data_IF_506523163131
#
_entry.id   IF_506523163131
#
_cell.length_a   1.000
_cell.length_b   1.000
_cell.length_c   1.000
_cell.angle_alpha   90.00
_cell.angle_beta   90.00
_cell.angle_gamma   90.00
#
_symmetry.space_group_name_H-M   'P 1'
#
loop_
_entity.id
_entity.type
_entity.pdbx_description
1 polymer ?
#
# COMPACT_ATOMS: atom_id res chain seq x y z
N UNK A 1 5.88 -0.34 9.07
CA UNK A 1 4.99 1.18 8.27
C UNK A 1 3.66 1.64 8.88
N UNK A 2 4.22 2.83 9.04
CA UNK A 2 2.64 3.58 9.51
C UNK A 2 1.82 3.55 8.50
N UNK A 3 0.36 2.96 8.73
CA UNK A 3 -0.46 2.95 7.69
C UNK A 3 -0.96 3.82 7.07
N UNK A 4 -0.97 5.00 8.10
CA UNK A 4 -1.73 6.67 7.50
C UNK A 4 -1.02 7.01 6.30
N UNK A 5 0.58 6.46 6.09
CA UNK A 5 1.36 6.87 5.24
C UNK A 5 1.19 6.19 3.62
N UNK A 6 1.20 5.11 4.37
CA UNK A 6 0.98 3.83 2.45
C UNK A 6 -0.45 3.68 2.34
N UNK A 7 -1.13 3.63 3.38
CA UNK A 7 -2.40 2.85 3.10
C UNK A 7 -3.05 3.81 1.86
N UNK A 8 -3.49 4.98 1.88
CA UNK A 8 -4.16 5.94 0.87
C UNK A 8 -3.43 5.41 -0.13
N UNK A 9 -2.47 5.69 -0.61
CA UNK A 9 -1.79 5.52 -2.04
C UNK A 9 -1.86 3.69 -2.14
N UNK A 10 -1.62 3.05 -1.45
CA UNK A 10 -1.80 1.94 -2.15
C UNK A 10 -3.28 1.30 -2.37
N UNK A 11 -4.61 1.97 -1.51
CA UNK A 11 -5.80 1.94 -1.85
C UNK A 11 -6.27 2.35 -3.11
N UNK A 12 -5.82 3.47 -3.18
CA UNK A 12 -5.90 3.96 -5.20
C UNK A 12 -5.46 3.17 -5.91
N UNK A 13 -3.83 2.65 -5.87
CA UNK A 13 -3.46 2.08 -6.75
C UNK A 13 -4.50 0.42 -7.01
N UNK A 14 -4.36 -0.05 -6.04
CA UNK A 14 -5.41 -1.24 -6.20
C UNK A 14 -6.96 -1.19 -6.42
N UNK A 15 -7.66 -0.14 -6.22
CA UNK A 15 -8.70 0.55 -6.95
C UNK A 15 -8.83 0.56 -8.17
N UNK A 16 -7.55 1.43 -8.65
CA UNK A 16 -7.46 1.48 -10.35
C UNK A 16 -6.95 0.18 -10.97
N UNK A 17 -6.33 -0.85 -10.62
CA UNK A 17 -6.07 -1.87 -10.95
C UNK A 17 -7.61 -2.49 -11.36
N UNK A 18 -8.41 -2.66 -10.07
CA UNK A 18 -9.61 -3.32 -10.04
C UNK A 18 -10.04 -2.99 -10.85
N UNK A 19 -10.58 -1.61 -11.37
CA UNK A 19 -11.35 -0.99 -12.28
C UNK A 19 -11.37 -1.27 -13.58
N UNK A 20 -9.35 -1.51 -14.09
CA UNK A 20 -8.65 -1.61 -15.20
C UNK A 20 -9.31 -3.19 -16.07
N UNK A 21 -9.01 -4.25 -14.89
CA UNK A 21 -9.18 -5.02 -14.88
C UNK A 21 -8.52 -6.09 -15.31
N UNK A 22 -8.88 -7.62 -16.20
CA UNK A 22 -8.00 -8.34 -16.72
C UNK A 22 -6.90 -9.23 -15.82
N UNK A 23 -6.38 -10.52 -16.50
CA UNK A 23 -5.75 -11.88 -15.81
C UNK A 23 -4.72 -11.27 -14.58
N UNK A 24 -3.86 -10.28 -15.03
CA UNK A 24 -3.00 -9.68 -14.24
C UNK A 24 -3.21 -9.20 -13.07
N UNK A 25 -4.46 -7.91 -12.98
CA UNK A 25 -5.29 -7.55 -12.18
C UNK A 25 -5.27 -8.34 -11.06
N UNK A 26 -6.23 -9.78 -11.40
CA UNK A 26 -6.70 -10.63 -10.24
C UNK A 26 -5.47 -11.15 -9.69
N UNK A 27 -4.57 -11.43 -10.51
CA UNK A 27 -3.38 -11.92 -9.35
C UNK A 27 -2.73 -10.83 -8.54
N UNK A 28 -2.46 -9.69 -9.04
CA UNK A 28 -1.97 -8.12 -8.34
C UNK A 28 -2.86 -8.12 -7.07
N UNK A 29 -3.95 -8.33 -6.95
CA UNK A 29 -4.98 -8.48 -5.96
C UNK A 29 -4.80 -9.50 -5.14
N UNK A 30 -4.41 -10.80 -5.56
CA UNK A 30 -4.45 -12.49 -4.78
C UNK A 30 -3.35 -12.61 -4.07
N UNK A 31 -1.96 -11.53 -4.62
CA UNK A 31 -1.03 -11.52 -4.25
C UNK A 31 -0.58 -10.85 -2.84
N UNK A 32 -1.03 -9.32 -3.16
CA UNK A 32 -0.84 -8.29 -2.54
C UNK A 32 -0.61 -8.54 -1.05
N UNK A 33 -1.54 -9.61 0.18
CA UNK A 33 -1.51 -9.81 1.17
C UNK A 33 0.15 -10.13 1.72
N UNK A 34 0.68 -11.06 0.65
CA UNK A 34 1.62 -11.24 1.35
C UNK A 34 2.86 -9.97 1.12
N UNK A 35 2.83 -9.20 0.58
CA UNK A 35 3.83 -8.16 0.35
C UNK A 35 3.84 -7.10 1.15
N UNK A 36 2.14 -6.95 2.06
CA UNK A 36 2.02 -5.53 2.55
C UNK A 36 3.43 -4.91 3.14
N UNK A 37 3.45 -3.97 3.74
CA UNK A 37 4.55 -2.90 4.33
C UNK A 37 4.27 -3.45 6.08
N UNK A 38 3.62 -4.12 6.14
CA UNK A 38 3.13 -4.02 7.58
C UNK A 38 2.94 -5.67 8.02
N UNK A 39 3.67 -6.31 8.76
CA UNK A 39 3.25 -7.66 9.58
C UNK A 39 1.75 -7.78 10.02
N UNK A 40 0.89 -6.76 10.48
CA UNK A 40 -0.19 -7.00 11.20
C UNK A 40 -1.27 -7.24 10.58
N UNK A 41 -1.04 -6.19 9.10
CA UNK A 41 -1.96 -6.41 7.97
C UNK A 41 -1.53 -7.55 6.90
N UNK A 42 -0.06 -7.62 7.02
CA UNK A 42 -0.02 -9.05 5.79
C UNK A 42 -1.23 -10.07 6.35
N UNK A 43 -0.72 -10.00 8.18
CA UNK A 43 -1.59 -11.13 8.71
C UNK A 43 -3.41 -11.11 8.71
N UNK A 44 -3.66 -10.10 9.00
CA UNK A 44 -5.08 -9.66 8.94
C UNK A 44 -5.56 -10.12 7.39
N UNK A 45 -4.72 -9.74 6.26
CA UNK A 45 -4.70 -9.53 5.08
C UNK A 45 -4.70 -10.99 4.29
N UNK A 46 -3.96 -11.77 4.59
CA UNK A 46 -4.02 -13.24 4.34
C UNK A 46 -5.30 -13.96 4.61
N UNK A 47 -5.80 -13.56 5.79
CA UNK A 47 -6.84 -14.21 6.98
C UNK A 47 -8.05 -13.68 5.91
N UNK A 48 -8.08 -12.39 5.44
CA UNK A 48 -9.37 -11.97 4.56
C UNK A 48 -9.42 -12.62 3.29
N UNK A 49 -8.23 -12.89 2.32
CA UNK A 49 -8.18 -13.75 1.23
C UNK A 49 -8.56 -14.91 1.21
N UNK A 50 -8.30 -15.60 2.31
CA UNK A 50 -8.75 -17.05 2.75
C UNK A 50 -10.12 -17.21 2.78
N UNK A 51 -11.15 -16.47 3.59
CA UNK A 51 -12.52 -16.30 3.14
C UNK A 51 -12.74 -16.02 1.52
N UNK A 52 -12.55 -15.10 0.96
CA UNK A 52 -12.71 -14.54 -0.41
C UNK A 52 -11.39 -14.13 -0.95
N UNK A 53 -11.30 -15.07 -2.48
CA UNK A 53 -10.42 -14.96 -3.12
C UNK A 53 -10.54 -13.69 -4.22
N UNK A 54 -10.03 -13.49 -4.59
CA UNK A 54 -10.57 -12.33 -6.11
C UNK A 54 -11.12 -13.07 -7.17
N UNK A 55 -12.32 -13.02 -7.06
CA UNK A 55 -13.24 -13.37 -8.38
C UNK A 55 -14.13 -12.65 -8.79
N UNK A 56 -15.00 -12.88 -10.06
CA UNK A 56 -15.93 -12.73 -10.61
C UNK A 56 -15.30 -10.60 -11.07
N UNK A 57 -16.11 -9.87 -10.36
CA UNK A 57 -16.52 -8.31 -10.07
C UNK A 57 -15.64 -8.28 -8.92
N UNK A 58 -13.85 -7.94 -9.96
CA UNK A 58 -13.08 -7.44 -9.30
C UNK A 58 -13.01 -6.15 -8.42
N UNK A 59 -13.83 -5.18 -8.90
CA UNK A 59 -13.74 -3.94 -8.49
C UNK A 59 -14.76 -4.04 -6.87
N UNK A 60 -15.70 -4.81 -7.01
CA UNK A 60 -16.79 -5.62 -6.14
C UNK A 60 -16.29 -5.86 -4.97
N UNK A 61 -14.89 -7.08 -5.29
CA UNK A 61 -14.70 -8.13 -4.84
C UNK A 61 -13.81 -6.92 -3.72
N UNK A 62 -12.63 -6.11 -4.43
CA UNK A 62 -11.75 -5.03 -3.73
C UNK A 62 -12.64 -4.09 -2.57
N UNK A 63 -13.92 -3.83 -3.31
CA UNK A 63 -14.85 -2.59 -2.29
C UNK A 63 -14.92 -3.43 -1.00
N UNK A 64 -15.72 -4.92 -1.01
CA UNK A 64 -15.56 -5.71 -0.27
C UNK A 64 -14.75 -6.02 1.13
N UNK A 65 -13.76 -6.08 0.59
CA UNK A 65 -12.62 -6.68 1.18
C UNK A 65 -11.51 -5.17 1.80
N UNK A 66 -11.56 -4.30 1.13
CA UNK A 66 -11.74 -2.93 2.07
C UNK A 66 -12.46 -2.91 2.70
N UNK A 67 -13.87 -2.32 2.49
CA UNK A 67 -15.02 -2.53 3.60
C UNK A 67 -14.32 -3.48 5.48
N UNK A 68 -14.00 -4.76 4.69
CA UNK A 68 -13.39 -5.52 5.87
C UNK A 68 -12.59 -5.36 6.57
N UNK A 69 -11.32 -4.67 6.35
CA UNK A 69 -10.34 -4.03 6.73
C UNK A 69 -10.72 -2.48 7.79
N UNK A 70 -11.61 -1.82 7.06
CA UNK A 70 -12.04 -0.66 7.75
C UNK A 70 -13.08 -0.98 9.10
N UNK A 71 -14.18 -1.60 8.75
CA UNK A 71 -14.68 -2.98 9.80
C UNK A 71 -14.01 -3.11 11.03
N UNK A 72 -12.33 -3.67 10.54
CA UNK A 72 -11.59 -3.90 12.07
C UNK A 72 -11.23 -2.86 12.23
N UNK A 73 -10.64 -1.93 12.12
CA UNK A 73 -10.15 -0.62 11.93
C UNK A 73 -11.49 0.03 13.45
N UNK A 74 -12.47 0.24 12.55
CA UNK A 74 -13.51 0.84 13.46
C UNK A 74 -13.72 -0.15 14.69
N UNK A 75 -13.86 -1.32 15.11
CA UNK A 75 -13.40 -1.91 16.25
C UNK A 75 -12.42 -2.13 17.27
N UNK A 76 -11.19 -1.48 16.27
CA UNK A 76 -9.98 -1.57 16.41
C UNK A 76 -10.45 0.14 18.01
N UNK A 77 -10.95 0.84 17.20
CA UNK A 77 -10.86 2.45 17.44
C UNK A 77 -12.13 2.53 18.83
N UNK A 78 -12.87 1.73 18.66
CA UNK A 78 -13.72 1.45 20.07
C UNK A 78 -13.02 0.67 21.23
N UNK A 79 -12.36 0.23 20.91
CA UNK A 79 -11.47 -0.54 22.11
C UNK A 79 -10.27 0.59 22.45
N UNK A 80 -9.83 1.50 21.60
CA UNK A 80 -8.71 2.09 21.51
C UNK A 80 -8.52 3.34 20.91
N UNK A 81 -9.13 4.32 21.36
CA UNK A 81 -9.59 5.82 20.75
C UNK A 81 -8.18 6.32 19.89
N UNK A 82 -7.25 5.67 20.61
CA UNK A 82 -5.20 6.00 19.55
C UNK A 82 -5.21 5.41 18.28
N UNK A 83 -6.27 4.57 18.03
CA UNK A 83 -6.01 3.72 16.66
C UNK A 83 -6.83 5.09 16.10
N UNK A 84 -6.96 4.56 14.82
CA UNK A 84 -7.40 5.30 13.31
C UNK A 84 -8.44 4.61 13.46
N UNK A 85 -9.49 6.21 12.73
CA UNK A 85 -10.96 5.87 12.56
C UNK A 85 -10.78 5.62 11.18
N UNK A 86 -11.09 5.45 10.16
CA UNK A 86 -11.02 4.93 9.02
C UNK A 86 -12.46 6.11 8.76
N UNK A 87 -12.80 7.04 7.55
CA UNK A 87 -13.80 7.61 7.06
C UNK A 87 -14.95 6.44 6.64
N UNK A 88 -16.21 6.70 6.78
CA UNK A 88 -17.34 5.84 6.12
C UNK A 88 -17.06 5.37 4.80
N UNK A 89 -16.95 4.04 3.97
CA UNK A 89 -16.57 3.97 3.04
C UNK A 89 -18.24 4.65 2.00
N UNK A 90 -17.48 5.22 0.85
CA UNK A 90 -18.78 5.90 0.02
C UNK A 90 -19.67 4.60 -0.35
N UNK A 91 -21.11 4.57 -1.24
CA UNK A 91 -21.43 3.39 -1.97
C UNK A 91 -20.35 3.53 -3.07
N UNK A 92 -20.72 2.07 -3.62
CA UNK A 92 -19.93 1.06 -4.42
C UNK A 92 -20.29 1.94 -5.96
N UNK A 93 -20.84 2.44 -6.21
CA UNK A 93 -21.50 2.68 -7.35
C UNK A 93 -20.40 4.24 -7.37
N UNK A 94 -20.62 4.74 -6.75
CA UNK A 94 -19.79 6.39 -6.58
C UNK A 94 -17.82 6.06 -6.29
N UNK A 95 -17.55 4.78 -5.80
CA UNK A 95 -16.50 4.37 -5.98
C UNK A 95 -16.36 3.72 -7.06
N UNK A 96 -16.86 2.90 -7.70
CA UNK A 96 -16.44 2.55 -9.45
C UNK A 96 -16.57 3.53 -10.16
N UNK A 97 -17.65 5.04 -10.02
CA UNK A 97 -17.63 6.08 -11.29
C UNK A 97 -16.45 7.03 -10.51
N UNK A 98 -15.78 7.28 -9.56
CA UNK A 98 -14.77 7.81 -9.43
C UNK A 98 -13.54 7.43 -9.57
N UNK A 99 -13.04 6.03 -9.72
CA UNK A 99 -11.96 5.52 -10.44
C UNK A 99 -12.26 5.52 -11.72
N UNK A 100 -13.57 5.16 -12.20
CA UNK A 100 -13.60 5.09 -13.96
C UNK A 100 -13.27 6.40 -14.65
N UNK A 101 -13.11 7.59 -13.98
CA UNK A 101 -13.11 9.14 -13.77
C UNK A 101 -11.44 9.37 -13.71
N UNK A 102 -10.84 8.55 -12.59
CA UNK A 102 -9.47 8.84 -12.34
C UNK A 102 -8.80 8.34 -13.64
N UNK A 103 -9.31 7.14 -14.10
CA UNK A 103 -8.55 6.64 -15.41
C UNK A 103 -8.47 7.25 -16.82
N UNK A 104 -9.84 7.89 -16.95
CA UNK A 104 -9.90 8.65 -17.97
C UNK A 104 -8.62 9.74 -18.03
N UNK A 105 -8.62 10.25 -16.83
CA UNK A 105 -7.79 11.41 -16.80
C UNK A 105 -6.06 11.21 -16.73
N UNK A 106 -5.31 12.09 -17.38
CA UNK A 106 -3.80 11.90 -17.19
C UNK A 106 -3.75 11.99 -16.29
N UNK A 107 -2.64 11.17 -15.36
CA UNK A 107 -2.21 10.89 -13.97
C UNK A 107 -0.85 11.89 -13.53
N UNK A 108 -1.88 12.83 -12.47
CA UNK A 108 -0.67 13.98 -11.99
C UNK A 108 0.50 13.23 -11.17
N UNK A 109 0.55 11.91 -10.45
CA UNK A 109 1.55 11.29 -10.04
C UNK A 109 1.27 10.46 -10.26
N UNK A 110 2.33 9.70 -9.62
CA UNK A 110 3.05 7.77 -10.07
C UNK A 110 1.61 7.32 -9.13
N UNK A 111 0.80 6.62 -9.35
CA UNK A 111 -0.56 5.45 -8.70
C UNK A 111 0.46 4.62 -7.58
N UNK A 112 -0.04 4.51 -6.00
CA UNK A 112 1.26 3.68 -5.38
C UNK A 112 2.21 4.07 -4.93
N UNK A 113 3.11 4.69 -5.26
CA UNK A 113 4.30 5.38 -5.04
C UNK A 113 4.53 5.29 -3.93
N UNK A 114 3.92 6.02 -2.86
CA UNK A 114 4.24 5.84 -1.20
C UNK A 114 3.60 4.75 -1.00
N UNK A 115 2.86 3.92 -1.74
CA UNK A 115 3.26 2.06 -0.89
C UNK A 115 3.99 0.82 -1.75
N UNK A 116 4.18 1.66 -2.96
CA UNK A 116 5.73 0.95 -3.23
C UNK A 116 6.89 0.96 -2.96
N UNK A 117 7.21 2.37 -2.51
CA UNK A 117 8.27 2.62 -1.47
C UNK A 117 8.21 2.05 -0.33
N UNK A 118 6.87 2.05 0.19
CA UNK A 118 7.36 1.16 1.58
C UNK A 118 7.20 -0.04 1.78
N UNK A 119 6.83 -0.67 0.25
CA UNK A 119 7.20 -1.84 0.41
C UNK A 119 8.70 -2.50 0.08
N UNK A 120 9.13 -1.71 -0.31
CA UNK A 120 10.82 -1.80 -0.64
C UNK A 120 11.77 -1.67 0.40
N UNK A 121 11.21 -0.47 1.43
CA UNK A 121 11.67 0.07 2.50
C UNK A 121 11.64 -1.22 3.79
N UNK A 122 10.55 -1.28 3.63
CA UNK A 122 10.23 -2.96 4.60
C UNK A 122 10.36 -4.27 4.35
N UNK A 123 11.03 -4.23 3.04
CA UNK A 123 11.79 -5.82 2.86
C UNK A 123 12.48 -6.21 3.71
N UNK A 124 12.34 -7.37 4.45
CA UNK A 124 13.98 -8.19 5.07
C UNK A 124 13.22 -9.58 4.23
N UNK A 125 14.50 -10.33 3.26
CA UNK A 125 14.98 -11.20 2.83
C UNK A 125 14.57 -12.17 3.69
N UNK A 126 15.17 -12.18 5.37
CA UNK A 126 15.54 -13.41 5.89
C UNK A 126 13.83 -13.63 6.41
N UNK A 127 12.85 -12.57 6.90
CA UNK A 127 11.64 -12.73 7.15
C UNK A 127 10.44 -13.09 6.19
N UNK A 128 10.92 -12.61 4.93
CA UNK A 128 9.72 -12.24 3.65
C UNK A 128 10.47 -13.25 2.36
N UNK A 129 9.48 -14.17 2.12
CA UNK A 129 9.82 -14.72 0.62
C UNK A 129 9.69 -14.00 -0.49
N UNK A 130 10.98 -13.74 -1.20
CA UNK A 130 11.58 -13.42 -2.29
C UNK A 130 10.64 -13.71 -3.58
N UNK A 131 10.18 -14.68 -3.77
CA UNK A 131 9.33 -15.30 -4.89
C UNK A 131 7.76 -14.51 -4.62
N UNK A 132 7.22 -14.12 -3.43
CA UNK A 132 6.01 -13.05 -3.27
C UNK A 132 6.08 -11.92 -3.89
N UNK A 133 7.53 -11.33 -3.65
CA UNK A 133 7.74 -9.82 -4.17
C UNK A 133 7.94 -10.00 -5.58
N UNK A 134 8.86 -11.48 -6.74
CA UNK A 134 9.16 -11.40 -7.52
C UNK A 134 7.23 -11.26 -8.53
N UNK A 135 6.75 -12.45 -7.73
CA UNK A 135 5.33 -12.57 -8.23
C UNK A 135 4.73 -11.34 -8.35
N UNK A 136 4.50 -10.58 -7.25
CA UNK A 136 3.90 -9.32 -6.86
C UNK A 136 4.22 -8.40 -8.52
N UNK A 137 5.82 -8.12 -8.92
CA UNK A 137 6.28 -7.63 -9.53
C UNK A 137 5.73 -7.63 -10.69
N UNK A 138 6.18 -8.87 -11.30
CA UNK A 138 5.65 -9.35 -12.35
C UNK A 138 3.66 -8.70 -12.84
N UNK A 139 2.95 -9.20 -11.97
CA UNK A 139 1.90 -9.15 -11.98
C UNK A 139 1.43 -8.11 -11.92
N UNK A 140 2.42 -6.70 -11.34
CA UNK A 140 1.83 -5.50 -10.93
C UNK A 140 2.11 -4.48 -12.48
N UNK A 141 3.47 -5.30 -13.32
CA UNK A 141 3.73 -4.75 -14.34
C UNK A 141 2.47 -5.00 -14.85
N UNK A 142 2.29 -6.65 -15.73
CA UNK A 142 0.67 -6.42 -16.56
C UNK A 142 -0.21 -6.11 -15.68
N UNK A 143 -0.30 -5.49 -14.79
CA UNK A 143 -2.05 -4.62 -14.29
C UNK A 143 -1.80 -3.08 -14.20
N UNK A 144 -0.66 -2.50 -13.81
CA UNK A 144 -0.50 -1.07 -13.65
C UNK A 144 -1.41 -0.36 -14.68
N UNK A 145 -2.16 0.63 -13.85
CA UNK A 145 -3.35 1.44 -14.50
C UNK A 145 -2.88 2.25 -15.62
N UNK A 146 -1.31 2.79 -15.67
CA UNK A 146 -1.27 3.71 -16.79
C UNK A 146 -0.02 3.65 -17.41
N UNK A 147 -0.77 2.82 -18.91
CA UNK A 147 0.66 2.49 -19.61
C UNK A 147 2.18 3.18 -19.64
N UNK A 148 1.99 4.69 -19.72
CA UNK A 148 2.92 5.64 -19.82
C UNK A 148 3.87 5.34 -18.54
N UNK A 149 3.82 4.94 -17.81
CA UNK A 149 4.20 4.28 -16.18
C UNK A 149 4.44 2.76 -16.45
N UNK A 150 3.73 2.07 -16.99
CA UNK A 150 4.07 0.59 -17.25
C UNK A 150 5.37 0.07 -17.67
N UNK A 151 6.02 1.05 -19.15
CA UNK A 151 7.05 0.51 -19.59
C UNK A 151 7.79 0.78 -18.60
N UNK A 152 8.11 1.49 -18.06
CA UNK A 152 9.02 1.67 -17.27
C UNK A 152 9.15 0.78 -15.62
N UNK A 153 8.02 -0.17 -15.18
CA UNK A 153 8.13 -0.94 -14.17
C UNK A 153 8.72 -2.26 -15.07
N UNK A 154 10.07 -2.85 -13.62
CA UNK A 154 10.32 -3.50 -14.06
C UNK A 154 10.95 -4.82 -12.72
N UNK A 155 11.09 -6.01 -12.83
CA UNK A 155 11.58 -6.88 -11.63
C UNK A 155 12.86 -6.55 -11.20
N UNK A 156 12.45 -5.64 -9.78
CA UNK A 156 13.55 -4.92 -8.69
C UNK A 156 15.02 -6.11 -8.38
N UNK A 157 15.73 -5.74 -7.63
CA UNK A 157 16.56 -6.95 -7.35
C UNK A 157 16.01 -6.74 -5.58
N UNK A 158 15.78 -8.38 -5.62
CA UNK A 158 15.62 -8.52 -4.14
C UNK A 158 16.95 -9.03 -3.24
N UNK A 159 18.00 -8.49 -3.13
CA UNK A 159 19.78 -9.08 -2.34
C UNK A 159 19.41 -8.21 -0.98
N UNK A 160 18.93 -6.97 -0.97
CA UNK A 160 18.71 -6.18 0.09
C UNK A 160 17.83 -5.27 -0.10
N UNK A 161 17.04 -4.74 1.39
CA UNK A 161 16.26 -3.82 1.11
C UNK A 161 16.72 -2.35 0.47
N UNK A 162 18.20 -2.01 0.61
CA UNK A 162 18.43 -1.23 0.30
C UNK A 162 18.55 -1.36 -1.29
N UNK A 163 19.03 -2.09 -2.14
CA UNK A 163 18.85 -2.29 -3.71
C UNK A 163 17.72 -2.47 -3.65
N UNK A 164 16.31 -2.85 -3.31
CA UNK A 164 15.42 -3.15 -3.98
C UNK A 164 14.71 -1.61 -3.29
N UNK A 165 15.14 -0.52 -2.75
CA UNK A 165 14.58 0.61 -3.00
C UNK A 165 15.30 1.69 -4.01
N UNK A 166 15.91 1.75 -4.04
CA UNK A 166 17.14 2.38 -5.61
C UNK A 166 16.56 1.84 -6.83
N UNK A 167 16.21 0.30 -6.42
CA UNK A 167 15.65 -0.45 -8.25
C UNK A 167 14.37 0.73 -8.27
N UNK A 168 13.36 0.91 -7.29
CA UNK A 168 12.04 1.36 -7.03
C UNK A 168 12.38 3.25 -7.12
N UNK A 169 13.43 3.81 -6.82
CA UNK A 169 13.52 4.80 -6.87
C UNK A 169 13.99 5.05 -8.80
N UNK A 170 14.99 3.92 -9.01
CA UNK A 170 15.22 4.29 -10.55
C UNK A 170 14.04 4.20 -11.71
N UNK A 171 13.08 3.21 -11.11
CA UNK A 171 12.32 3.10 -11.68
C UNK A 171 11.13 4.63 -12.19
N UNK A 172 10.81 5.26 -10.52
CA UNK A 172 10.09 5.82 -10.55
C UNK A 172 10.30 7.67 -11.02
N UNK A 173 11.86 7.49 -10.79
CA UNK A 173 12.85 8.92 -11.29
C UNK A 173 12.46 8.88 -13.12
N UNK A 174 12.13 7.84 -14.03
CA UNK A 174 11.76 7.53 -14.93
C UNK A 174 9.95 7.88 -15.27
N UNK A 175 9.70 8.18 -14.67
CA UNK A 175 8.04 7.97 -15.31
C UNK A 175 7.94 9.63 -14.86
N UNK A 176 8.41 9.84 -13.52
CA UNK A 176 8.16 11.38 -12.76
C UNK A 176 9.65 11.87 -12.29
N UNK A 177 9.32 13.22 -11.84
CA UNK A 177 10.67 13.65 -11.84
C UNK A 177 10.83 13.53 -9.80
N UNK A 178 11.64 13.10 -9.48
CA UNK A 178 11.44 12.53 -7.89
C UNK A 178 12.36 13.67 -6.98
N UNK A 179 12.22 13.61 -5.96
CA UNK A 179 12.92 14.26 -4.49
C UNK A 179 14.51 12.93 -4.70
N UNK A 180 15.49 13.50 -4.15
CA UNK A 180 17.06 12.49 -4.33
C UNK A 180 16.42 11.50 -2.99
N UNK A 181 17.16 10.06 -3.73
CA UNK A 181 17.13 8.95 -3.11
C UNK A 181 17.08 9.26 -1.34
N UNK A 182 18.20 10.14 -1.04
CA UNK A 182 18.65 10.53 0.48
C UNK A 182 17.12 11.20 1.25
N UNK A 183 16.33 12.26 0.35
CA UNK A 183 15.24 12.12 0.66
C UNK A 183 14.01 11.91 1.14
N UNK A 184 13.60 10.95 -0.24
CA UNK A 184 12.86 9.74 -0.04
C UNK A 184 13.15 8.59 1.11
N UNK A 185 14.21 8.44 1.09
CA UNK A 185 14.64 7.31 2.34
C UNK A 185 14.58 7.95 4.19
N UNK A 186 14.60 9.52 4.51
CA UNK A 186 14.47 10.36 4.95
C UNK A 186 12.95 9.91 5.96
N UNK A 187 12.22 10.39 4.15
CA UNK A 187 10.87 10.44 4.74
C UNK A 187 10.30 9.10 5.12
N UNK A 188 10.85 7.57 4.48
CA UNK A 188 10.06 6.68 4.44
C UNK A 188 10.62 5.93 6.20
N UNK A 189 12.04 6.17 6.86
CA UNK A 189 12.26 6.50 7.97
C UNK A 189 11.56 6.95 9.16
N UNK A 190 11.06 8.64 8.55
CA UNK A 190 10.40 9.49 9.34
C UNK A 190 9.31 7.72 9.89
N UNK A 191 8.42 7.84 8.67
CA UNK A 191 7.17 6.90 8.94
C UNK A 191 7.14 5.40 9.08
N UNK A 192 8.73 4.97 9.60
CA UNK A 192 8.85 3.13 9.66
C UNK A 192 8.74 3.50 11.33
N UNK A 193 7.51 2.33 11.13
CA UNK A 193 7.46 1.93 12.93
C UNK A 193 7.81 1.23 13.30
N UNK A 194 8.75 1.55 14.42
CA UNK A 194 9.09 0.68 15.76
C UNK A 194 8.98 -0.42 16.15
N UNK A 195 7.85 -1.53 15.47
CA UNK A 195 7.50 -2.60 15.81
C UNK A 195 8.90 -3.66 15.64
N UNK A 196 9.59 -3.86 16.61
CA UNK A 196 10.84 -4.43 16.77
C UNK A 196 10.92 -5.29 17.33
N UNK A 197 10.32 -5.66 19.14
CA UNK A 197 9.82 -6.59 19.74
C UNK A 197 9.45 -7.63 19.51
N UNK A 198 9.90 -9.23 19.82
CA UNK A 198 8.90 -10.31 18.97
C UNK A 198 7.66 -10.12 20.15
N UNK A 199 7.77 -9.51 21.08
CA UNK A 199 6.37 -9.36 22.35
C UNK A 199 5.49 -8.67 21.89
N UNK A 200 5.98 -7.69 21.21
CA UNK A 200 5.18 -6.21 20.60
C UNK A 200 3.73 -6.87 20.09
N UNK A 201 2.49 -6.85 20.77
CA UNK A 201 1.02 -7.24 19.91
C UNK A 201 0.47 -5.88 19.54
N UNK A 202 1.03 -5.01 18.31
CA UNK A 202 0.77 -3.81 18.07
C UNK A 202 -0.47 -4.17 17.54
N UNK A 203 -1.54 -3.17 18.05
CA UNK A 203 -2.94 -3.28 17.97
C UNK A 203 -3.10 -2.38 16.21
N UNK A 204 -2.30 -1.31 16.60
CA UNK A 204 -1.63 -0.32 15.15
C UNK A 204 -0.69 0.17 15.48
N UNK A 205 0.16 0.69 14.07
CA UNK A 205 2.12 0.65 14.31
C UNK A 205 2.27 2.24 15.14
N UNK A 206 1.30 2.77 15.91
CA UNK A 206 1.29 3.82 16.97
C UNK A 206 1.13 3.65 18.33
N UNK A 207 2.29 3.65 18.76
CA UNK A 207 1.98 3.56 20.84
C UNK A 207 2.42 4.72 21.17
N UNK A 208 1.32 5.38 21.77
CA UNK A 208 2.25 6.75 22.21
C UNK A 208 1.87 6.52 24.09
N UNK A 209 3.10 6.19 24.70
CA UNK A 209 3.58 5.92 26.07
C UNK A 209 5.11 5.75 26.21
N UNK A 210 5.01 5.61 27.49
CA UNK A 210 6.78 5.75 27.50
C UNK A 210 7.66 4.97 26.86
N UNK A 211 7.78 4.19 25.95
CA UNK A 211 8.07 3.65 24.70
C UNK A 211 8.09 4.06 23.64
N UNK A 212 8.58 4.62 22.92
CA UNK A 212 8.29 5.34 21.29
C UNK A 212 7.29 4.02 20.49
N UNK A 213 6.90 4.38 19.88
CA UNK A 213 7.40 4.61 17.96
C UNK A 213 6.61 5.99 17.37
N UNK A 214 7.29 7.20 17.58
CA UNK A 214 7.25 8.10 17.03
C UNK A 214 5.83 8.97 17.22
N UNK A 215 5.17 10.22 17.86
CA UNK A 215 3.86 11.00 17.54
C UNK A 215 4.30 11.59 16.87
N UNK A 216 3.57 11.50 15.63
CA UNK A 216 3.53 12.27 13.70
C UNK A 216 2.32 12.90 13.72
N UNK A 217 2.36 14.44 13.17
CA UNK A 217 1.63 15.32 13.30
C UNK A 217 0.55 14.55 11.96
N UNK A 218 -0.57 14.44 12.54
CA UNK A 218 -1.77 13.70 11.87
C UNK A 218 -2.48 14.68 10.10
N UNK A 219 -2.33 15.58 10.58
CA UNK A 219 -2.76 16.84 9.65
C UNK A 219 -2.42 16.81 8.99
N UNK A 220 -0.50 17.10 8.58
CA UNK A 220 0.84 16.92 8.16
C UNK A 220 0.97 15.65 7.35
N UNK A 221 0.77 14.40 7.83
CA UNK A 221 0.55 13.08 7.05
C UNK A 221 -0.62 13.11 6.23
N UNK A 222 -1.85 13.56 6.88
CA UNK A 222 -2.56 13.78 5.87
C UNK A 222 -2.86 14.73 4.17
N UNK A 223 -2.59 15.76 4.86
CA UNK A 223 -2.00 16.62 4.08
C UNK A 223 -1.47 16.38 2.89
N UNK A 224 0.03 15.95 3.32
CA UNK A 224 1.15 14.83 2.42
C UNK A 224 0.66 14.16 1.38
N UNK A 225 -0.29 12.83 2.30
CA UNK A 225 -0.87 11.90 1.77
C UNK A 225 -2.08 12.18 0.25
N UNK A 226 -2.99 13.15 0.88
CA UNK A 226 -4.10 12.93 0.35
C UNK A 226 -3.38 14.49 -1.34
N UNK A 227 -2.18 15.05 -1.00
CA UNK A 227 -1.81 16.15 -2.17
C UNK A 227 -1.09 15.14 -3.11
N UNK A 228 -0.75 13.95 -3.05
CA UNK A 228 0.07 12.81 -3.79
C UNK A 228 -0.90 12.02 -4.49
N UNK A 229 -2.22 12.00 -4.42
CA UNK A 229 -3.30 11.01 -4.94
C UNK A 229 -3.52 11.54 -6.29
N UNK A 230 -3.70 10.89 -7.43
CA UNK A 230 -4.34 11.51 -8.77
C UNK A 230 -5.62 12.28 -8.18
#
# INVERSE_FOLDING_TARGET
MDVSFWGPSGWQLLHLIAQKGGLFAKGTLDIMPFILPCKYCRASAQEFRKQSKPRGNLQKWLYNFHNKVNNKLIRQHAQDPKCLLPVPAPPFEQIQNYYQDLLASPPKEIPGRDFLYSIAYNFNPEEQKVKDHEAFWVLLKGSFPFEEFRRHIRIPDFHSKSTYVTDVHSMFSKMKQQKSLQSVAQQLAYYKSGCIKKTYKGKTCKKVGTGYTKNRDRKRTYRLTHSRLL
#
